data_IF_268177893897
#
_entry.id   IF_268177893897
#
_cell.length_a   1.000
_cell.length_b   1.000
_cell.length_c   1.000
_cell.angle_alpha   90.00
_cell.angle_beta   90.00
_cell.angle_gamma   90.00
#
_symmetry.space_group_name_H-M   'P 1'
#
loop_
_entity.id
_entity.type
_entity.pdbx_description
1 polymer ?
#
# COMPACT_ATOMS: atom_id res chain seq x y z
N UNK A 1 2.68 -5.29 -13.70
CA UNK A 1 2.37 -3.91 -14.10
C UNK A 1 1.35 -4.06 -12.14
N UNK A 2 2.35 -3.35 -11.05
CA UNK A 2 1.59 -2.90 -9.76
C UNK A 2 1.79 -1.63 -9.99
N UNK A 3 0.47 -1.28 -10.76
CA UNK A 3 -0.13 0.18 -10.39
C UNK A 3 -1.06 -0.14 -9.27
N UNK A 4 -1.30 -0.78 -8.68
CA UNK A 4 -1.93 -0.04 -7.34
C UNK A 4 -1.18 0.79 -6.13
N UNK A 5 -1.48 2.05 -6.64
CA UNK A 5 -1.61 3.27 -5.71
C UNK A 5 -1.30 2.68 -4.40
N UNK A 6 -0.25 2.19 -4.13
CA UNK A 6 0.52 2.24 -2.52
C UNK A 6 0.46 4.26 -1.94
N UNK A 7 -0.86 4.01 -1.50
CA UNK A 7 -1.82 5.05 -1.07
C UNK A 7 0.09 5.11 -0.06
N UNK A 8 0.64 5.76 0.60
CA UNK A 8 1.61 5.89 1.60
C UNK A 8 0.53 5.69 2.32
N UNK A 9 0.82 4.35 3.25
CA UNK A 9 -0.24 3.96 4.49
C UNK A 9 0.44 4.93 5.68
N UNK A 10 0.09 5.99 6.18
CA UNK A 10 0.83 7.27 6.34
C UNK A 10 -0.25 6.81 8.01
N UNK A 11 0.18 5.63 8.40
CA UNK A 11 0.13 4.88 10.00
C UNK A 11 1.06 6.38 10.64
N UNK A 12 -0.01 7.32 10.77
CA UNK A 12 0.38 8.17 11.49
C UNK A 12 1.41 7.71 13.07
N UNK A 13 2.01 8.18 12.89
CA UNK A 13 3.10 7.65 14.25
C UNK A 13 2.42 8.09 15.24
N UNK A 14 1.88 7.32 16.17
CA UNK A 14 1.23 8.12 17.06
C UNK A 14 2.74 9.13 18.01
N UNK A 15 2.13 10.17 18.36
CA UNK A 15 2.80 11.14 18.68
C UNK A 15 3.17 10.62 20.25
N UNK A 16 4.39 11.02 20.88
CA UNK A 16 5.23 10.21 22.22
C UNK A 16 4.01 9.75 23.07
N UNK A 17 3.85 8.96 23.64
CA UNK A 17 3.35 8.44 24.72
C UNK A 17 4.12 9.20 26.00
N UNK A 18 3.79 9.91 26.92
CA UNK A 18 4.15 9.19 28.14
C UNK A 18 4.93 8.31 28.79
N UNK A 19 5.53 8.17 29.50
CA UNK A 19 5.64 7.29 30.20
C UNK A 19 4.35 6.19 31.27
N UNK A 20 3.90 7.21 31.49
CA UNK A 20 2.40 6.96 32.33
C UNK A 20 1.60 6.47 31.66
N UNK A 21 1.18 7.20 30.26
CA UNK A 21 0.38 6.73 29.36
C UNK A 21 0.82 5.23 28.57
N UNK A 22 1.99 4.93 28.30
CA UNK A 22 2.12 3.75 28.14
C UNK A 22 1.52 2.16 29.76
N UNK A 23 2.37 2.80 30.75
CA UNK A 23 1.60 2.18 31.95
C UNK A 23 0.29 1.69 31.93
N UNK A 24 -0.19 2.86 31.27
CA UNK A 24 -1.96 2.26 31.79
C UNK A 24 -2.17 1.56 30.46
N UNK A 25 -1.80 1.42 29.52
CA UNK A 25 -2.51 0.27 28.46
C UNK A 25 -2.34 -1.38 28.95
N UNK A 26 -3.14 -1.93 28.45
CA UNK A 26 -3.30 -3.36 28.47
C UNK A 26 -1.92 -3.81 27.42
N UNK A 27 -1.95 -4.99 27.52
CA UNK A 27 -1.17 -5.72 26.96
C UNK A 27 -1.13 -5.89 25.33
N UNK A 28 -2.60 -5.86 24.69
CA UNK A 28 -2.85 -6.12 23.59
C UNK A 28 -2.48 -4.84 23.24
N UNK A 29 -3.11 -3.49 23.35
CA UNK A 29 -2.68 -2.11 23.18
C UNK A 29 -1.58 -1.70 23.38
N UNK A 30 -0.81 -1.86 23.79
CA UNK A 30 0.87 -1.81 23.64
C UNK A 30 1.34 -2.91 22.80
N UNK A 31 0.72 -4.05 22.73
CA UNK A 31 1.01 -4.20 21.15
C UNK A 31 0.72 -3.74 19.86
N UNK A 32 -0.38 -3.29 20.04
CA UNK A 32 -1.21 -3.03 18.71
C UNK A 32 -0.50 -1.28 18.56
N UNK A 33 0.03 -0.84 19.69
CA UNK A 33 0.67 0.16 19.20
C UNK A 33 2.32 0.09 19.52
N UNK A 34 2.72 -0.95 18.89
CA UNK A 34 3.73 -1.17 18.24
C UNK A 34 4.07 -1.51 17.44
N UNK A 35 2.84 -2.19 16.83
CA UNK A 35 3.24 -2.47 15.15
C UNK A 35 2.89 -1.33 14.37
N UNK A 36 2.89 0.24 14.88
CA UNK A 36 2.98 1.16 14.50
C UNK A 36 4.05 1.66 13.78
N UNK A 37 4.96 0.72 15.05
CA UNK A 37 6.76 0.81 14.51
C UNK A 37 7.54 -0.19 14.11
N UNK A 38 6.82 -1.51 13.88
CA UNK A 38 7.32 -2.49 13.47
C UNK A 38 7.18 -2.36 12.02
N UNK A 39 8.71 -2.77 10.88
CA UNK A 39 8.64 -3.00 9.58
C UNK A 39 7.55 -3.80 9.22
N UNK A 40 7.46 -5.34 9.97
CA UNK A 40 6.18 -6.04 9.26
C UNK A 40 4.97 -6.05 10.04
N UNK A 41 3.87 -5.66 10.00
CA UNK A 41 2.48 -4.96 10.11
C UNK A 41 1.56 -6.41 9.70
N UNK A 42 0.42 -6.23 10.14
CA UNK A 42 -1.11 -7.19 10.01
C UNK A 42 -1.48 -5.91 9.38
N UNK A 43 -2.41 -6.12 8.05
CA UNK A 43 -3.15 -5.36 7.18
C UNK A 43 -4.02 -5.97 6.61
N UNK A 44 -5.41 -5.71 6.56
CA UNK A 44 -6.65 -5.87 5.52
C UNK A 44 -6.52 -5.19 3.74
N UNK A 45 -5.81 -6.36 2.82
CA UNK A 45 -5.68 -6.21 1.80
C UNK A 45 -6.45 -6.99 1.11
N UNK A 46 -6.83 -6.29 -0.24
CA UNK A 46 -7.66 -6.90 -1.41
C UNK A 46 -6.32 -8.14 -2.39
N UNK A 47 -5.99 -9.69 -2.41
CA UNK A 47 -5.34 -10.53 -2.32
C UNK A 47 -5.92 -11.58 -3.92
N UNK A 48 -5.24 -11.08 -4.71
CA UNK A 48 -5.29 -12.17 -6.00
C UNK A 48 -5.62 -13.64 -5.05
N UNK A 49 -6.65 -14.19 -5.28
CA UNK A 49 -6.99 -15.56 -4.74
C UNK A 49 -6.96 -16.47 -5.92
N UNK A 50 -6.36 -17.84 -5.85
CA UNK A 50 -6.32 -18.64 -6.85
C UNK A 50 -7.24 -19.59 -6.63
N UNK A 51 -8.40 -20.16 -6.76
CA UNK A 51 -9.25 -20.87 -5.63
C UNK A 51 -8.93 -22.91 -6.69
N UNK A 52 -8.17 -22.53 -7.52
CA UNK A 52 -7.38 -23.77 -8.06
C UNK A 52 -6.25 -24.62 -6.97
N UNK A 53 -5.60 -23.87 -6.46
CA UNK A 53 -4.48 -24.08 -5.36
C UNK A 53 -4.67 -23.77 -4.20
N UNK A 54 -5.81 -22.94 -4.13
CA UNK A 54 -5.98 -23.07 -2.54
C UNK A 54 -5.22 -22.13 -1.82
N UNK A 55 -4.68 -21.13 -2.70
CA UNK A 55 -3.10 -20.07 -2.17
C UNK A 55 -3.30 -18.68 -2.84
N UNK A 56 -3.07 -17.89 -1.98
CA UNK A 56 -2.62 -16.49 -2.27
C UNK A 56 -1.22 -16.01 -3.34
N UNK A 57 -1.57 -15.39 -4.26
CA UNK A 57 -0.43 -14.85 -5.15
C UNK A 57 0.24 -13.67 -4.99
N UNK A 58 1.38 -13.62 -5.06
CA UNK A 58 1.87 -12.28 -5.23
C UNK A 58 1.70 -11.52 -6.30
N UNK A 59 1.53 -10.32 -6.68
CA UNK A 59 1.29 -9.38 -7.41
C UNK A 59 2.40 -9.60 -8.79
N UNK A 60 3.32 -10.09 -8.45
CA UNK A 60 4.87 -10.66 -9.00
C UNK A 60 4.29 -11.74 -9.51
N UNK A 61 3.51 -12.70 -9.22
CA UNK A 61 3.56 -13.85 -9.55
C UNK A 61 2.15 -13.63 -10.35
N UNK A 62 1.31 -12.47 -10.89
CA UNK A 62 0.47 -12.48 -11.44
C UNK A 62 0.62 -11.84 -13.24
N UNK A 63 0.69 -12.08 -14.08
CA UNK A 63 0.89 -11.62 -15.75
C UNK A 63 -0.03 -11.16 -16.15
N UNK A 64 -0.71 -10.28 -16.45
CA UNK A 64 -1.71 -9.55 -17.16
C UNK A 64 -3.18 -10.05 -16.42
N UNK A 65 -3.09 -10.28 -14.98
CA UNK A 65 -4.07 -11.01 -14.67
C UNK A 65 -4.92 -12.57 -14.71
N UNK A 66 -4.14 -13.29 -15.09
CA UNK A 66 -4.29 -14.86 -15.16
C UNK A 66 -2.73 -15.38 -14.86
N UNK A 67 -2.91 -16.70 -14.24
CA UNK A 67 -1.43 -17.26 -13.63
C UNK A 67 -1.47 -17.88 -14.95
N UNK A 68 -2.20 -18.71 -15.93
CA UNK A 68 -1.57 -19.58 -16.69
C UNK A 68 -3.02 -19.48 -17.90
N UNK A 69 -3.61 -19.40 -18.86
CA UNK A 69 -4.36 -19.03 -19.98
C UNK A 69 -6.03 -19.83 -19.27
N UNK A 70 -6.26 -20.10 -18.17
CA UNK A 70 -7.25 -20.83 -18.00
C UNK A 70 -7.93 -20.33 -15.95
N UNK A 71 -7.10 -19.92 -15.68
CA UNK A 71 -7.47 -19.65 -14.05
C UNK A 71 -7.51 -17.87 -13.57
N UNK A 72 -8.92 -18.17 -13.47
CA UNK A 72 -9.54 -16.72 -13.24
C UNK A 72 -9.18 -16.40 -11.71
N UNK A 73 -8.33 -15.64 -11.52
CA UNK A 73 -8.46 -14.62 -9.90
C UNK A 73 -9.35 -14.63 -9.61
N UNK A 74 -9.79 -14.55 -8.36
CA UNK A 74 -10.66 -13.91 -7.14
C UNK A 74 -10.10 -12.81 -6.53
N UNK A 75 -11.25 -11.65 -6.55
CA UNK A 75 -10.17 -10.74 -5.32
C UNK A 75 -10.61 -11.11 -3.87
N UNK A 76 -10.26 -10.98 -3.02
CA UNK A 76 -10.42 -11.56 -1.51
C UNK A 76 -10.00 -10.86 -0.36
N UNK A 77 -10.77 -10.13 0.61
CA UNK A 77 -10.27 -8.99 1.59
C UNK A 77 -9.68 -10.59 2.66
N UNK A 78 -8.86 -10.49 2.84
CA UNK A 78 -7.98 -10.93 3.91
C UNK A 78 -6.77 -9.99 4.53
N UNK A 79 -6.27 -10.58 6.33
CA UNK A 79 -5.86 -9.99 6.67
C UNK A 79 -3.90 -10.73 6.13
N UNK A 80 -3.32 -10.13 5.97
CA UNK A 80 -1.84 -10.79 5.64
C UNK A 80 -0.75 -9.48 6.22
N UNK A 81 0.28 -10.28 6.41
CA UNK A 81 1.47 -9.84 6.74
C UNK A 81 2.05 -8.81 5.60
N UNK A 82 2.20 -7.52 6.09
CA UNK A 82 2.97 -6.01 4.89
C UNK A 82 3.92 -5.67 5.77
N UNK A 83 5.14 -5.91 4.69
CA UNK A 83 6.39 -4.64 4.82
C UNK A 83 6.34 -3.43 4.54
N UNK A 84 6.88 -2.68 5.49
CA UNK A 84 7.20 -1.07 5.04
C UNK A 84 8.45 -0.66 4.45
N UNK A 85 8.63 -1.59 2.88
CA UNK A 85 10.11 -1.67 1.92
C UNK A 85 9.81 0.10 1.42
N UNK A 86 7.58 0.32 0.89
CA UNK A 86 8.28 1.16 0.32
C UNK A 86 8.79 3.08 1.40
N UNK A 87 8.83 2.59 2.51
CA UNK A 87 9.94 3.61 3.51
C UNK A 87 11.04 3.87 2.91
N UNK A 88 11.68 3.10 2.79
CA UNK A 88 12.71 2.22 2.25
C UNK A 88 13.42 2.81 1.14
N UNK A 89 12.10 3.29 -0.22
CA UNK A 89 12.33 3.44 -1.77
C UNK A 89 13.35 4.27 -2.24
N UNK A 90 13.86 5.49 -1.42
CA UNK A 90 14.61 6.12 -1.64
C UNK A 90 16.24 6.15 -1.17
N UNK A 91 16.14 4.93 -0.32
CA UNK A 91 17.76 4.56 0.08
C UNK A 91 17.76 3.43 -0.98
N UNK A 92 16.67 2.56 -1.65
CA UNK A 92 16.87 1.14 -1.99
C UNK A 92 17.74 2.52 -3.41
N UNK A 93 16.67 3.19 -4.03
CA UNK A 93 17.48 3.88 -5.62
C UNK A 93 18.71 4.33 -5.48
N UNK A 94 18.86 4.79 -4.37
CA UNK A 94 20.46 5.78 -4.25
C UNK A 94 21.76 4.33 -3.90
N UNK A 95 20.87 3.43 -3.22
CA UNK A 95 21.77 1.99 -3.26
C UNK A 95 22.51 1.46 -4.71
N UNK A 96 21.48 1.24 -5.59
CA UNK A 96 21.53 0.67 -6.97
C UNK A 96 23.01 1.38 -7.79
N UNK A 97 23.32 2.70 -7.74
CA UNK A 97 24.29 3.31 -8.51
C UNK A 97 25.56 3.06 -7.43
N UNK A 98 25.62 2.76 -6.21
CA UNK A 98 26.95 2.05 -5.42
C UNK A 98 27.09 0.71 -5.59
N UNK A 99 25.99 -0.14 -6.56
CA UNK A 99 26.40 -1.52 -6.77
C UNK A 99 26.90 -2.05 -7.77
N UNK A 100 27.96 -2.90 -7.77
CA UNK A 100 28.74 -3.73 -9.44
C UNK A 100 27.66 -4.33 -9.93
N UNK A 101 26.49 -4.06 -10.19
CA UNK A 101 25.70 -5.15 -11.14
C UNK A 101 25.51 -4.71 -12.17
N UNK A 102 24.64 -5.58 -13.05
CA UNK A 102 24.55 -5.23 -14.47
C UNK A 102 23.46 -3.98 -14.47
N UNK A 103 23.77 -2.63 -16.00
CA UNK A 103 22.45 -1.95 -15.90
C UNK A 103 21.37 -2.56 -16.41
N UNK A 104 20.97 -3.87 -17.13
CA UNK A 104 19.79 -3.95 -17.26
C UNK A 104 18.38 -4.36 -15.74
N UNK A 105 19.50 -4.77 -14.93
CA UNK A 105 18.94 -5.13 -13.40
C UNK A 105 19.07 -4.05 -13.10
N UNK A 106 19.94 -3.27 -12.59
CA UNK A 106 19.76 -2.24 -12.10
C UNK A 106 18.00 -1.38 -12.49
N UNK A 107 18.03 -1.32 -14.33
CA UNK A 107 16.84 -0.50 -14.74
C UNK A 107 15.22 -1.36 -14.50
N UNK A 108 15.48 -2.41 -14.25
CA UNK A 108 14.58 -3.39 -14.04
C UNK A 108 13.68 -3.18 -12.32
N UNK A 109 15.01 -2.78 -11.71
CA UNK A 109 14.75 -2.08 -9.93
C UNK A 109 13.92 -0.84 -9.88
N UNK A 110 14.38 -0.29 -10.59
CA UNK A 110 14.32 1.36 -11.02
C UNK A 110 12.76 1.35 -11.04
N UNK A 111 12.30 0.71 -12.49
CA UNK A 111 11.44 0.47 -12.66
C UNK A 111 10.31 -0.44 -12.48
N UNK A 112 10.71 -0.96 -11.39
CA UNK A 112 10.51 -1.53 -10.04
C UNK A 112 9.44 -0.76 -8.93
N UNK A 113 10.59 -0.15 -8.43
CA UNK A 113 10.48 1.08 -7.32
C UNK A 113 9.41 2.04 -7.92
N UNK A 114 9.38 2.50 -9.14
CA UNK A 114 8.56 3.56 -10.22
C UNK A 114 8.22 4.38 -9.00
N UNK A 115 9.55 5.50 -9.39
CA UNK A 115 9.43 7.15 -8.14
C UNK A 115 8.44 7.52 -9.24
N UNK A 116 7.57 8.39 -9.36
CA UNK A 116 6.53 9.31 -9.55
C UNK A 116 6.90 10.62 -8.37
N UNK A 117 7.26 11.66 -9.65
CA UNK A 117 6.96 13.05 -8.33
C UNK A 117 5.95 13.65 -8.77
N UNK A 118 5.06 14.59 -7.51
CA UNK A 118 3.28 14.54 -8.23
C UNK A 118 3.61 16.24 -7.00
N UNK A 119 2.59 16.99 -7.05
CA UNK A 119 2.05 17.86 -6.03
C UNK A 119 0.99 17.69 -5.92
N UNK A 120 0.33 17.68 -4.68
CA UNK A 120 -1.12 17.87 -4.30
C UNK A 120 -1.50 19.26 -3.78
N UNK A 121 -2.11 20.02 -4.59
CA UNK A 121 -2.73 20.75 -4.35
C UNK A 121 -4.22 20.54 -3.26
N UNK A 122 -4.41 21.01 -2.64
CA UNK A 122 -5.31 21.35 -1.18
C UNK A 122 -6.42 22.62 -2.29
N UNK A 123 -7.86 22.09 -2.85
CA UNK A 123 -8.84 23.47 -3.23
C UNK A 123 -9.19 23.18 -2.04
N UNK A 124 -9.68 24.57 -0.96
CA UNK A 124 -11.05 25.32 -0.65
C UNK A 124 -12.03 25.06 -0.95
N UNK A 125 -12.88 24.62 -1.46
CA UNK A 125 -14.54 24.51 -2.07
C UNK A 125 -15.25 25.18 -1.27
N UNK A 126 -16.13 26.02 -0.85
CA UNK A 126 -17.43 26.50 -0.59
C UNK A 126 -18.10 26.00 -1.08
N UNK A 127 -18.41 24.98 -0.65
CA UNK A 127 -19.46 24.45 -1.87
C UNK A 127 -21.32 24.84 -1.47
N UNK A 128 -21.70 25.86 -1.82
CA UNK A 128 -23.12 26.53 -1.75
C UNK A 128 -24.45 25.94 -2.30
N UNK A 129 -24.43 24.75 -1.84
CA UNK A 129 -25.93 24.02 -2.14
C UNK A 129 -26.81 24.18 -3.18
N UNK A 130 -27.19 25.08 -4.37
CA UNK A 130 -28.04 25.57 -5.53
C UNK A 130 -28.82 24.09 -5.73
N UNK A 131 -30.16 23.97 -5.32
CA UNK A 131 -31.41 23.35 -5.24
C UNK A 131 -31.39 23.65 -6.85
N UNK A 132 -31.32 22.29 -7.86
CA UNK A 132 -31.53 22.26 -9.10
C UNK A 132 -33.24 22.04 -9.20
N UNK A 133 -34.03 22.55 -9.54
CA UNK A 133 -35.32 22.67 -9.88
C UNK A 133 -35.39 21.63 -10.67
N UNK A 134 -35.98 20.33 -11.26
CA UNK A 134 -36.46 19.26 -12.10
C UNK A 134 -37.41 19.92 -13.03
N UNK A 135 -36.68 19.72 -14.21
CA UNK A 135 -37.73 20.40 -15.45
C UNK A 135 -38.14 18.95 -15.77
N UNK A 136 -39.39 18.51 -15.83
CA UNK A 136 -40.45 17.55 -16.58
C UNK A 136 -40.29 17.87 -18.15
N UNK A 137 -39.65 16.69 -18.96
CA UNK A 137 -40.12 17.22 -20.25
C UNK A 137 -41.44 16.33 -20.58
N UNK A 138 -42.44 16.75 -21.06
CA UNK A 138 -43.49 16.21 -22.18
C UNK A 138 -43.43 15.41 -22.88
#
# INVERSE_FOLDING_TARGET
MVRKTYQRIATKTPTSTHADQWSSLSEDEQQAYLLHYRMTYLAESEVNWCPELGTVLANDEVVNGVLNEEAILSNKKMKQWMMRISSYAERLLNGLDTIDWPEPLKEMQRNWIGRSVGATVRLQSTITMRKLKSLHTS
#
